data_IF_388539806131
#
_entry.id   IF_388539806131
#
_cell.length_a   1.000
_cell.length_b   1.000
_cell.length_c   1.000
_cell.angle_alpha   90.00
_cell.angle_beta   90.00
_cell.angle_gamma   90.00
#
_symmetry.space_group_name_H-M   'P 1'
#
loop_
_entity.id
_entity.type
_entity.pdbx_description
1 polymer ?
#
# COMPACT_ATOMS: atom_id res chain seq x y z
N UNK A 1 46.29 10.55 21.33
CA UNK A 1 44.98 10.50 21.77
C UNK A 1 44.81 9.40 22.84
N UNK A 2 44.05 10.21 24.13
CA UNK A 2 43.86 9.51 25.33
C UNK A 2 42.45 8.59 25.44
N UNK A 3 42.29 7.18 26.21
CA UNK A 3 41.71 6.79 26.55
C UNK A 3 40.31 7.04 26.76
N UNK A 4 40.10 8.48 27.54
CA UNK A 4 39.26 9.53 27.48
C UNK A 4 38.39 9.81 26.14
N UNK A 5 39.16 10.12 24.99
CA UNK A 5 39.00 10.35 23.66
C UNK A 5 38.80 9.06 23.57
N UNK A 6 39.18 8.44 23.02
CA UNK A 6 38.75 6.66 22.84
C UNK A 6 37.19 6.56 22.96
N UNK A 7 36.97 6.80 24.58
CA UNK A 7 35.27 6.58 24.50
C UNK A 7 34.53 7.90 24.55
N UNK A 8 34.55 8.38 24.22
CA UNK A 8 34.29 10.02 23.86
C UNK A 8 33.93 9.76 22.26
N UNK A 9 34.69 9.25 21.31
CA UNK A 9 34.59 9.21 19.84
C UNK A 9 33.28 8.04 19.62
N UNK A 10 33.65 6.80 20.44
CA UNK A 10 32.89 5.47 20.64
C UNK A 10 31.38 6.24 20.85
N UNK A 11 31.10 6.78 21.98
CA UNK A 11 29.99 7.32 22.35
C UNK A 11 29.68 8.18 21.27
N UNK A 12 29.84 8.94 20.66
CA UNK A 12 29.56 9.77 19.59
C UNK A 12 29.10 9.33 18.12
N UNK A 13 29.75 8.16 17.92
CA UNK A 13 29.21 7.28 16.71
C UNK A 13 28.40 6.55 17.02
N UNK A 14 28.13 6.11 18.63
CA UNK A 14 26.96 5.33 18.46
C UNK A 14 26.01 6.00 18.33
N UNK A 15 25.81 7.42 18.90
CA UNK A 15 24.53 8.72 18.90
C UNK A 15 24.29 8.60 17.45
N UNK A 16 25.58 9.02 16.54
CA UNK A 16 25.34 9.20 14.74
C UNK A 16 24.46 7.95 14.56
N UNK A 17 25.04 6.72 14.98
CA UNK A 17 24.39 5.65 14.15
C UNK A 17 22.79 5.14 14.60
N UNK A 18 22.19 5.84 15.58
CA UNK A 18 21.05 5.60 16.11
C UNK A 18 19.99 6.65 15.37
N UNK A 19 20.68 7.85 15.40
CA UNK A 19 20.46 9.10 14.97
C UNK A 19 19.88 9.03 13.18
N UNK A 20 20.96 8.75 12.78
CA UNK A 20 21.11 7.46 10.98
C UNK A 20 19.73 6.75 11.03
N UNK A 21 19.91 5.79 11.54
CA UNK A 21 18.76 4.97 11.61
C UNK A 21 17.25 5.22 11.68
N UNK A 22 16.89 6.23 12.81
CA UNK A 22 16.07 6.74 12.98
C UNK A 22 15.00 7.71 11.77
N UNK A 23 16.22 8.82 11.06
CA UNK A 23 15.98 9.19 10.32
C UNK A 23 15.69 7.95 9.18
N UNK A 24 16.18 7.25 8.69
CA UNK A 24 15.63 5.98 7.80
C UNK A 24 14.61 5.39 8.34
N UNK A 25 14.26 5.00 9.41
CA UNK A 25 12.91 4.48 9.98
C UNK A 25 11.48 5.18 9.53
N UNK A 26 11.98 6.92 9.98
CA UNK A 26 10.70 7.89 9.33
C UNK A 26 10.93 7.98 7.82
N UNK A 27 12.21 7.56 7.18
CA UNK A 27 12.03 7.96 5.63
C UNK A 27 10.83 6.39 4.97
N UNK A 28 11.59 5.56 5.85
CA UNK A 28 10.82 4.68 5.33
C UNK A 28 9.07 4.61 5.41
N UNK A 29 9.19 5.03 7.04
CA UNK A 29 7.43 5.48 6.84
C UNK A 29 6.39 6.50 6.37
N UNK A 30 7.23 7.56 6.11
CA UNK A 30 6.64 8.47 5.15
C UNK A 30 6.74 7.82 3.77
N UNK A 31 7.70 6.77 3.12
CA UNK A 31 7.73 6.44 1.85
C UNK A 31 6.57 6.10 1.49
N UNK A 32 6.00 5.40 2.70
CA UNK A 32 5.02 4.35 2.68
C UNK A 32 3.30 5.25 2.41
N UNK A 33 3.87 5.83 3.35
CA UNK A 33 2.11 7.11 4.14
C UNK A 33 1.78 7.92 2.31
N UNK A 34 2.68 7.91 1.61
CA UNK A 34 2.67 9.02 0.32
C UNK A 34 3.06 8.66 -0.94
N UNK A 35 3.88 7.38 -1.15
CA UNK A 35 4.47 7.13 -2.56
C UNK A 35 4.00 5.23 -3.00
N UNK A 36 3.83 4.57 -1.55
CA UNK A 36 3.38 3.03 -1.72
C UNK A 36 1.74 3.29 -2.14
N UNK A 37 1.54 1.91 -2.82
CA UNK A 37 0.30 2.04 -3.36
C UNK A 37 -0.64 0.88 -2.16
N UNK A 38 -0.61 1.31 -1.10
CA UNK A 38 -1.58 0.37 0.24
C UNK A 38 -2.49 1.58 0.22
N UNK A 39 -3.63 1.32 -0.68
CA UNK A 39 -4.68 2.27 -0.69
C UNK A 39 -5.32 1.84 0.45
N UNK A 40 -5.62 0.84 0.78
CA UNK A 40 -6.52 0.41 2.27
C UNK A 40 -6.37 1.49 3.07
N UNK A 41 -4.64 0.88 3.37
CA UNK A 41 -3.91 1.35 4.90
C UNK A 41 -4.08 2.86 4.67
N UNK A 42 -4.10 4.22 3.88
CA UNK A 42 -4.24 5.48 3.20
C UNK A 42 -5.76 6.08 3.53
N UNK A 43 -6.65 4.84 2.97
CA UNK A 43 -7.93 5.60 2.19
C UNK A 43 -9.28 4.56 3.08
N UNK A 44 -8.74 3.20 3.27
CA UNK A 44 -9.34 2.41 4.50
C UNK A 44 -10.08 2.66 5.52
N UNK A 45 -11.56 2.05 6.23
CA UNK A 45 -11.76 2.60 7.43
C UNK A 45 -10.54 2.11 8.48
N UNK A 46 -10.14 1.03 8.36
CA UNK A 46 -9.14 0.39 8.83
C UNK A 46 -7.83 0.93 9.18
N UNK A 47 -7.03 1.70 7.77
CA UNK A 47 -6.34 1.77 7.80
C UNK A 47 -5.22 2.19 8.89
N UNK A 48 -6.06 3.33 10.05
CA UNK A 48 -5.05 3.39 11.27
C UNK A 48 -4.56 2.59 12.15
N UNK A 49 -5.32 1.45 11.93
CA UNK A 49 -4.73 -0.11 12.32
C UNK A 49 -3.85 -0.28 12.02
N UNK A 50 -3.92 0.00 10.55
CA UNK A 50 -2.61 -0.88 10.02
C UNK A 50 -0.78 -0.11 10.10
N UNK A 51 -1.50 1.28 10.19
CA UNK A 51 -0.09 2.03 10.15
C UNK A 51 0.41 1.85 11.98
N UNK A 52 -0.63 1.53 12.84
CA UNK A 52 0.03 1.91 14.54
C UNK A 52 1.05 0.07 14.71
N UNK A 53 0.30 -1.37 13.38
CA UNK A 53 1.01 -2.08 13.40
C UNK A 53 2.34 -1.90 12.67
N UNK A 54 2.46 -1.15 11.49
CA UNK A 54 3.88 -0.59 11.08
C UNK A 54 4.88 0.45 11.65
N UNK A 55 4.27 0.72 12.38
CA UNK A 55 4.93 1.97 13.42
C UNK A 55 5.12 1.06 14.36
N UNK A 56 5.08 0.50 14.93
CA UNK A 56 4.85 -0.75 16.25
C UNK A 56 6.54 -1.48 15.65
N UNK A 57 6.53 -2.10 14.51
CA UNK A 57 8.17 -2.54 14.53
C UNK A 57 8.65 -1.47 13.92
N UNK A 58 8.79 -0.81 13.14
CA UNK A 58 9.67 0.40 13.19
C UNK A 58 10.39 1.14 14.95
N UNK A 59 9.40 1.67 15.29
CA UNK A 59 9.57 1.78 17.16
C UNK A 59 10.51 0.48 17.66
N UNK A 60 9.77 -0.85 17.66
CA UNK A 60 10.68 -1.81 18.31
C UNK A 60 11.82 -2.10 17.84
N UNK A 61 12.39 -1.95 16.23
CA UNK A 61 13.36 -1.63 15.45
C UNK A 61 14.62 -0.72 16.12
N UNK A 62 13.93 0.53 16.66
CA UNK A 62 15.10 1.51 16.75
C UNK A 62 15.08 1.31 18.53
N UNK A 63 14.45 0.85 18.89
CA UNK A 63 14.80 0.09 20.44
C UNK A 63 15.43 -1.07 20.82
N UNK A 64 15.88 -1.86 19.96
CA UNK A 64 16.66 -2.70 19.72
C UNK A 64 17.51 -2.56 19.73
N UNK A 65 17.97 -1.45 18.57
CA UNK A 65 19.01 -0.91 17.97
C UNK A 65 19.86 -0.18 19.11
N UNK A 66 18.81 0.57 19.94
CA UNK A 66 19.54 1.63 21.09
C UNK A 66 19.74 1.00 22.21
N UNK A 67 18.95 -0.56 22.51
CA UNK A 67 19.25 -1.70 23.46
C UNK A 67 21.28 -2.83 23.03
N UNK A 68 21.19 -2.36 21.52
CA UNK A 68 22.47 -3.12 21.21
C UNK A 68 23.68 -1.85 21.81
N UNK A 69 23.50 -0.66 21.22
CA UNK A 69 24.50 0.35 21.48
C UNK A 69 24.76 0.73 22.42
N UNK A 70 23.61 0.54 23.60
CA UNK A 70 23.86 2.01 24.74
C UNK A 70 23.53 0.46 26.28
N UNK A 71 22.69 -0.12 26.01
CA UNK A 71 22.15 -1.44 26.77
C UNK A 71 24.08 -1.75 27.59
N UNK A 72 23.41 -2.31 29.07
CA UNK A 72 24.60 -2.81 29.77
C UNK A 72 24.45 -4.09 30.04
N UNK A 73 23.95 -4.88 29.08
CA UNK A 73 23.92 -6.18 28.26
C UNK A 73 25.05 -6.47 27.92
N UNK A 74 25.32 -8.13 28.33
CA UNK A 74 26.50 -9.04 27.50
C UNK A 74 26.74 -9.28 26.18
N UNK A 75 27.95 -9.49 25.71
CA UNK A 75 28.09 -9.81 24.54
C UNK A 75 27.13 -10.51 23.53
N UNK A 76 26.69 -11.73 23.79
CA UNK A 76 25.63 -12.10 23.03
C UNK A 76 24.57 -11.76 22.94
N UNK A 77 23.87 -10.66 24.32
CA UNK A 77 22.40 -10.28 24.01
C UNK A 77 22.30 -9.04 23.09
N UNK A 78 23.76 -8.06 23.06
CA UNK A 78 23.97 -7.10 21.88
C UNK A 78 23.90 -7.66 20.70
N UNK A 79 24.53 -8.69 20.49
CA UNK A 79 24.56 -9.41 19.08
C UNK A 79 22.73 -9.94 18.77
N UNK A 80 22.12 -10.66 19.70
CA UNK A 80 20.82 -11.04 19.20
C UNK A 80 19.64 -9.79 18.78
N UNK A 81 20.19 -8.39 19.86
CA UNK A 81 19.55 -7.48 19.47
C UNK A 81 19.70 -6.63 18.29
N UNK A 82 20.84 -7.02 17.70
CA UNK A 82 21.12 -6.23 16.11
C UNK A 82 20.29 -7.25 15.08
N UNK A 83 20.55 -8.95 15.48
CA UNK A 83 19.64 -9.56 14.67
C UNK A 83 18.25 -9.37 14.53
N UNK A 84 17.93 -9.21 15.85
CA UNK A 84 16.30 -8.96 15.69
C UNK A 84 16.04 -7.40 15.19
N UNK A 85 16.52 -6.61 15.34
CA UNK A 85 16.66 -5.46 14.76
C UNK A 85 16.73 -5.52 13.17
N UNK A 86 17.60 -6.18 12.88
CA UNK A 86 17.55 -6.76 11.28
C UNK A 86 16.53 -6.94 10.54
N UNK A 87 16.19 -8.37 11.48
CA UNK A 87 14.84 -9.19 10.93
C UNK A 87 13.75 -7.72 11.05
N UNK A 88 13.27 -7.53 11.20
CA UNK A 88 11.94 -6.45 11.83
C UNK A 88 12.34 -5.36 10.80
N UNK A 89 13.31 -4.93 10.27
CA UNK A 89 13.65 -3.98 9.31
C UNK A 89 13.26 -4.78 7.74
N UNK A 90 13.80 -6.19 7.63
CA UNK A 90 13.79 -6.52 6.79
C UNK A 90 12.41 -7.33 6.32
N UNK A 91 11.97 -7.19 7.75
CA UNK A 91 10.40 -8.02 7.61
C UNK A 91 9.02 -7.02 7.42
N UNK A 92 9.09 -5.44 7.46
CA UNK A 92 8.66 -4.17 7.33
C UNK A 92 7.75 -4.45 5.78
N UNK A 93 8.68 -4.78 4.68
CA UNK A 93 8.06 -4.41 3.13
C UNK A 93 7.03 -6.12 3.26
N UNK A 94 7.74 -7.48 3.39
CA UNK A 94 6.68 -8.43 3.46
C UNK A 94 5.16 -8.22 4.34
N UNK A 95 5.33 -7.24 5.43
CA UNK A 95 4.23 -6.95 6.70
C UNK A 95 3.57 -6.15 5.93
N UNK A 96 3.90 -4.96 5.15
CA UNK A 96 3.19 -3.23 4.59
C UNK A 96 1.94 -4.87 3.75
N UNK A 97 2.59 -5.50 2.80
CA UNK A 97 1.55 -5.77 1.30
C UNK A 97 0.51 -6.95 2.36
N UNK A 98 0.43 -7.66 3.44
CA UNK A 98 -0.41 -8.14 4.20
C UNK A 98 -0.84 -7.82 5.37
N UNK A 99 -0.57 -6.37 5.95
CA UNK A 99 -1.41 -5.34 6.51
C UNK A 99 -2.19 -4.62 5.60
N UNK A 100 -1.85 -4.84 4.34
CA UNK A 100 -2.84 -3.37 3.60
C UNK A 100 -3.95 -4.76 2.69
N UNK A 101 -4.36 -6.15 2.82
CA UNK A 101 -4.64 -6.84 2.38
C UNK A 101 -5.63 -7.32 3.54
N UNK A 102 -5.04 -7.88 4.73
CA UNK A 102 -6.00 -7.80 5.81
C UNK A 102 -7.13 -6.30 6.46
N UNK A 103 -6.72 -5.06 6.16
CA UNK A 103 -7.30 -3.84 6.00
C UNK A 103 -7.93 -3.51 4.48
N UNK A 104 -7.46 -4.33 3.11
CA UNK A 104 -8.88 -4.57 2.29
C UNK A 104 -9.81 -5.56 2.01
N UNK A 105 -9.76 -6.06 3.10
CA UNK A 105 -10.75 -7.30 3.12
C UNK A 105 -12.49 -6.52 3.23
N UNK A 106 -12.57 -5.43 3.60
CA UNK A 106 -14.08 -4.71 3.37
C UNK A 106 -14.16 -4.12 1.64
N UNK A 107 -13.46 -4.27 0.93
CA UNK A 107 -13.42 -3.74 -0.43
C UNK A 107 -13.19 -4.94 -1.83
N UNK A 108 -12.97 -6.22 -0.76
CA UNK A 108 -12.46 -7.29 -1.68
C UNK A 108 -13.78 -8.05 -2.31
N UNK A 109 -15.11 -7.73 -2.07
CA UNK A 109 -16.17 -8.06 -2.24
C UNK A 109 -16.94 -7.60 -3.11
N UNK A 110 -17.69 -7.85 -4.24
CA UNK A 110 -18.70 -7.36 -5.30
C UNK A 110 -19.46 -7.27 -5.18
N UNK A 111 -20.45 -6.26 -4.94
CA UNK A 111 -21.64 -5.86 -5.23
C UNK A 111 -21.86 -4.46 -6.25
N UNK A 112 -23.03 -4.11 -6.58
CA UNK A 112 -23.47 -3.26 -7.00
C UNK A 112 -23.15 -2.10 -6.11
N UNK A 113 -23.99 -2.33 -4.75
CA UNK A 113 -24.37 -1.31 -3.68
C UNK A 113 -23.45 -1.48 -3.03
N UNK A 114 -21.97 -2.07 -2.61
CA UNK A 114 -20.75 -1.87 -2.10
C UNK A 114 -19.74 -0.83 -3.14
N UNK A 115 -19.55 -1.42 -4.43
CA UNK A 115 -18.95 -0.66 -5.66
C UNK A 115 -18.88 0.73 -5.58
N UNK A 116 -20.65 1.12 -5.51
CA UNK A 116 -21.29 2.53 -5.51
C UNK A 116 -20.84 3.38 -4.52
N UNK A 117 -21.21 2.48 -3.14
CA UNK A 117 -20.65 3.50 -2.19
C UNK A 117 -19.27 3.39 -1.73
N UNK A 118 -18.29 2.64 -2.00
CA UNK A 118 -16.84 2.77 -2.19
C UNK A 118 -16.41 3.84 -3.57
N UNK A 119 -16.93 4.00 -4.45
CA UNK A 119 -16.68 5.04 -5.52
C UNK A 119 -16.71 5.86 -5.32
N UNK A 120 -18.07 6.62 -4.36
CA UNK A 120 -18.32 7.40 -3.64
C UNK A 120 -17.34 8.68 -2.53
N UNK A 121 -17.01 7.13 -1.51
CA UNK A 121 -16.23 7.70 -0.25
C UNK A 121 -15.04 7.66 -0.54
N UNK A 122 -14.48 6.61 -1.01
CA UNK A 122 -12.71 5.72 -1.87
C UNK A 122 -12.77 5.32 -2.81
N UNK A 123 -12.75 6.00 -4.28
CA UNK A 123 -12.33 5.30 -5.58
C UNK A 123 -10.84 4.30 -5.36
N UNK A 124 -9.94 4.97 -4.85
CA UNK A 124 -8.80 4.23 -5.01
C UNK A 124 -8.78 2.59 -4.03
N UNK A 125 -10.33 2.47 -3.81
CA UNK A 125 -10.15 1.35 -2.93
C UNK A 125 -11.29 0.03 -3.91
N UNK A 126 -11.81 0.46 -5.12
CA UNK A 126 -12.25 -0.11 -5.99
C UNK A 126 -11.36 -1.40 -6.59
N UNK A 127 -10.02 -0.99 -6.86
CA UNK A 127 -8.71 -2.15 -7.37
C UNK A 127 -9.12 -3.26 -6.69
N UNK A 128 -9.61 -3.37 -5.16
CA UNK A 128 -9.39 -4.65 -4.70
C UNK A 128 -10.52 -5.83 -4.75
N UNK A 129 -11.57 -5.33 -5.05
CA UNK A 129 -13.17 -5.49 -5.81
C UNK A 129 -12.84 -6.18 -6.95
N UNK A 130 -11.85 -5.88 -8.14
CA UNK A 130 -11.37 -6.48 -9.47
C UNK A 130 -11.46 -8.00 -9.81
N UNK A 131 -10.80 -8.20 -8.28
CA UNK A 131 -10.91 -9.99 -8.79
C UNK A 131 -11.95 -10.54 -8.69
N UNK A 132 -13.06 -10.35 -7.71
CA UNK A 132 -14.26 -10.74 -7.32
C UNK A 132 -15.36 -10.25 -8.75
N UNK A 133 -15.23 -9.30 -8.95
CA UNK A 133 -15.72 -8.74 -10.75
C UNK A 133 -15.34 -9.14 -11.60
N UNK A 134 -14.01 -9.66 -11.74
CA UNK A 134 -13.41 -10.29 -12.99
C UNK A 134 -13.99 -12.10 -13.01
N UNK A 135 -13.92 -12.55 -11.97
CA UNK A 135 -14.76 -14.07 -11.37
C UNK A 135 -16.09 -14.50 -11.54
N UNK A 136 -17.15 -13.34 -10.87
CA UNK A 136 -18.24 -13.61 -11.06
C UNK A 136 -18.80 -13.15 -12.49
N UNK A 137 -18.11 -12.10 -13.09
CA UNK A 137 -18.99 -11.64 -14.26
C UNK A 137 -17.81 -12.04 -15.53
N UNK A 138 -18.17 -12.64 -16.79
CA UNK A 138 -17.52 -12.35 -17.95
C UNK A 138 -18.38 -11.22 -18.63
N UNK A 139 -16.88 -10.48 -18.43
CA UNK A 139 -17.60 -8.71 -19.41
C UNK A 139 -17.27 -9.11 -21.23
N UNK A 140 -16.30 -9.77 -21.09
CA UNK A 140 -16.03 -9.78 -22.87
C UNK A 140 -17.22 -10.06 -23.24
N UNK A 141 -17.69 -9.57 -24.46
CA UNK A 141 -19.06 -10.11 -25.43
C UNK A 141 -20.86 -9.44 -24.34
N UNK A 142 -20.60 -9.16 -23.37
CA UNK A 142 -21.43 -8.56 -22.69
C UNK A 142 -22.01 -6.86 -23.44
N UNK A 143 -23.29 -6.84 -23.14
CA UNK A 143 -23.71 -5.45 -23.63
C UNK A 143 -23.29 -3.96 -22.54
N UNK A 144 -22.53 -3.05 -23.16
CA UNK A 144 -21.88 -2.01 -22.35
C UNK A 144 -23.26 -1.65 -21.54
N UNK A 145 -24.52 -1.04 -22.51
CA UNK A 145 -25.35 -0.94 -21.34
C UNK A 145 -25.94 -1.51 -19.70
N UNK A 146 -25.64 -2.99 -19.91
CA UNK A 146 -25.24 -4.14 -19.17
C UNK A 146 -24.57 -3.77 -18.07
N UNK A 147 -23.48 -3.55 -18.57
CA UNK A 147 -22.12 -3.26 -17.78
C UNK A 147 -22.00 -2.17 -17.09
N UNK A 148 -22.69 -1.19 -17.56
CA UNK A 148 -23.45 0.47 -16.98
C UNK A 148 -24.70 0.66 -16.09
N UNK A 149 -25.28 -0.64 -16.21
CA UNK A 149 -25.81 -0.87 -14.78
C UNK A 149 -25.27 -1.52 -13.72
N UNK A 150 -24.51 -2.65 -14.02
CA UNK A 150 -23.87 -3.23 -12.81
C UNK A 150 -22.63 -1.84 -12.14
N UNK A 151 -22.06 -1.11 -12.82
CA UNK A 151 -20.78 -0.15 -12.59
C UNK A 151 -21.36 1.48 -12.20
N UNK A 152 -22.28 1.31 -12.53
CA UNK A 152 -22.65 3.01 -12.54
C UNK A 152 -22.10 3.96 -13.59
N UNK A 153 -21.35 3.37 -14.80
CA UNK A 153 -20.54 4.02 -16.07
C UNK A 153 -20.87 5.39 -16.20
N UNK A 154 -22.09 5.67 -15.91
CA UNK A 154 -22.25 7.02 -16.13
C UNK A 154 -21.96 8.35 -15.03
N UNK A 155 -22.35 7.84 -14.00
CA UNK A 155 -21.61 8.51 -12.76
C UNK A 155 -20.06 9.06 -12.37
N UNK A 156 -19.16 8.22 -13.51
CA UNK A 156 -17.87 8.27 -13.08
C UNK A 156 -17.54 9.62 -14.46
N UNK A 157 -18.28 9.57 -15.09
CA UNK A 157 -18.08 11.51 -16.05
C UNK A 157 -17.76 10.15 -17.62
N UNK A 158 -17.92 11.62 -18.45
CA UNK A 158 -17.69 10.83 -20.16
C UNK A 158 -16.48 10.05 -20.25
N UNK A 159 -16.55 8.55 -21.04
CA UNK A 159 -15.44 8.09 -22.02
C UNK A 159 -14.67 9.51 -22.72
N UNK A 160 -13.25 9.49 -22.14
CA UNK A 160 -12.50 11.14 -22.80
C UNK A 160 -12.14 10.36 -23.74
N UNK A 161 -11.89 9.06 -24.28
CA UNK A 161 -11.60 8.09 -25.41
C UNK A 161 -12.51 7.37 -26.32
N UNK A 162 -13.55 8.28 -26.94
CA UNK A 162 -14.78 7.53 -27.57
C UNK A 162 -15.32 5.99 -27.15
N UNK A 163 -14.61 5.10 -27.06
CA UNK A 163 -15.53 3.68 -27.23
C UNK A 163 -14.85 2.87 -26.06
N UNK A 164 -14.15 3.66 -25.18
CA UNK A 164 -13.32 3.02 -23.80
C UNK A 164 -13.76 3.80 -22.85
N UNK A 165 -14.39 3.27 -21.84
CA UNK A 165 -14.11 3.67 -20.10
C UNK A 165 -12.74 3.48 -20.07
N UNK A 166 -12.31 4.59 -19.44
CA UNK A 166 -11.51 4.92 -18.38
C UNK A 166 -11.27 5.46 -17.11
N UNK A 167 -11.25 4.59 -16.17
CA UNK A 167 -12.08 5.07 -14.62
C UNK A 167 -10.44 4.80 -13.37
N UNK A 168 -10.23 5.76 -12.62
CA UNK A 168 -9.48 5.10 -11.86
C UNK A 168 -9.87 4.98 -10.91
N UNK A 169 -9.24 3.52 -10.16
CA UNK A 169 -9.67 2.32 -9.15
C UNK A 169 -8.67 2.33 -7.89
N UNK A 170 -7.60 2.82 -8.31
CA UNK A 170 -6.53 2.60 -7.20
C UNK A 170 -5.18 3.73 -6.93
N UNK A 171 -5.01 3.91 -6.21
CA UNK A 171 -3.63 4.92 -5.96
C UNK A 171 -2.59 4.35 -7.16
N UNK A 172 -1.45 5.46 -6.93
CA UNK A 172 -0.09 5.31 -8.27
C UNK A 172 -0.59 4.91 -9.31
N UNK A 173 -2.16 5.90 -9.96
CA UNK A 173 -2.64 5.93 -10.93
C UNK A 173 -3.21 4.55 -11.58
N UNK A 174 -3.73 3.51 -10.91
CA UNK A 174 -4.34 2.48 -11.45
C UNK A 174 -6.00 2.88 -12.02
N UNK A 175 -6.25 2.28 -13.25
CA UNK A 175 -7.10 2.21 -14.17
C UNK A 175 -7.59 1.26 -14.10
N UNK A 176 -9.25 0.89 -14.24
CA UNK A 176 -10.13 -0.14 -14.87
C UNK A 176 -10.54 0.57 -16.46
N UNK A 177 -9.88 -0.35 -17.43
CA UNK A 177 -10.87 -0.02 -19.05
C UNK A 177 -11.58 -0.82 -19.30
N UNK A 178 -12.31 -0.65 -20.15
CA UNK A 178 -13.76 -0.88 -20.93
C UNK A 178 -14.21 -0.65 -22.21
N UNK A 179 -13.18 -1.52 -22.99
CA UNK A 179 -13.56 -0.97 -24.11
C UNK A 179 -14.77 -1.63 -24.82
N UNK A 180 -15.36 -1.50 -25.91
CA UNK A 180 -16.53 -2.11 -26.63
C UNK A 180 -16.33 -1.42 -28.47
N UNK A 181 -17.08 -2.51 -28.59
CA UNK A 181 -17.24 -2.26 -30.05
C UNK A 181 -18.35 -1.22 -30.36
N UNK A 182 -18.49 -1.14 -32.40
CA UNK A 182 -19.53 0.26 -32.40
C UNK A 182 -21.14 -0.39 -32.50
N UNK A 183 -20.95 -2.17 -31.74
CA UNK A 183 -22.38 -2.42 -31.65
C UNK A 183 -22.32 -2.58 -29.97
N UNK A 184 -21.83 -1.39 -29.40
CA UNK A 184 -21.89 -1.94 -27.88
C UNK A 184 -21.56 -2.90 -27.20
N UNK A 185 -20.86 -3.76 -27.89
CA UNK A 185 -20.36 -5.53 -27.40
C UNK A 185 -18.76 -5.09 -26.19
N UNK A 186 -18.27 -5.17 -25.01
CA UNK A 186 -17.05 -5.25 -24.68
C UNK A 186 -16.41 -6.15 -25.04
N UNK A 187 -15.65 -5.41 -25.58
CA UNK A 187 -14.24 -6.33 -26.71
C UNK A 187 -12.62 -6.73 -25.25
N UNK A 188 -12.48 -5.86 -24.32
CA UNK A 188 -11.77 -5.48 -23.55
C UNK A 188 -12.08 -5.24 -22.01
N UNK A 189 -11.63 -5.73 -21.30
CA UNK A 189 -11.68 -5.41 -19.66
C UNK A 189 -10.80 -5.98 -18.66
N UNK A 190 -9.65 -4.71 -18.17
CA UNK A 190 -8.38 -4.94 -18.02
C UNK A 190 -7.95 -3.99 -17.14
N UNK A 191 -7.21 -4.35 -15.69
CA UNK A 191 -6.33 -2.76 -15.59
C UNK A 191 -5.05 -2.53 -15.91
N UNK A 192 -5.20 -1.38 -15.58
CA UNK A 192 -3.51 -0.72 -15.96
C UNK A 192 -3.07 0.44 -15.29
N UNK A 193 -1.97 0.21 -14.65
CA UNK A 193 -0.99 1.34 -14.26
C UNK A 193 -0.70 2.81 -15.41
N UNK A 194 -0.53 2.41 -15.98
CA UNK A 194 -0.38 3.31 -17.71
C UNK A 194 -1.21 4.53 -18.06
N UNK A 195 -1.28 5.82 -18.47
CA UNK A 195 -1.96 6.88 -18.75
C UNK A 195 -2.42 6.69 -19.72
N UNK A 196 -1.67 5.51 -21.18
CA UNK A 196 -1.23 5.00 -22.52
C UNK A 196 -2.26 5.73 -23.33
N UNK A 197 -1.92 7.08 -23.31
CA UNK A 197 -2.53 8.20 -24.24
C UNK A 197 -1.94 7.94 -25.71
N UNK A 198 -3.32 6.46 -26.48
CA UNK A 198 -2.84 5.82 -27.62
C UNK A 198 -3.49 7.42 -28.47
#
# INVERSE_FOLDING_TARGET
MTERDKKSIVSALKVLAISVFCVACIGIYLLFCFLLAADSLNYGEYGYIGKIILATVLVASVALLALALFGKTGKVKRVIALIACAVLIASFFPLLDVTDKLCAKPYTEFSPENWNRTAQIHPNLLQYMVPDLEEKYNFVGMDISEVDKLLDLESWGPSNYGREYYHRIGGAYKFLVISYDKNGKVTKFYTTDDIGVG
#
